data_IF_814407124174
#
_entry.id   IF_814407124174
#
_cell.length_a   1.000
_cell.length_b   1.000
_cell.length_c   1.000
_cell.angle_alpha   90.00
_cell.angle_beta   90.00
_cell.angle_gamma   90.00
#
_symmetry.space_group_name_H-M   'P 1'
#
loop_
_entity.id
_entity.type
_entity.pdbx_description
1 polymer ?
#
# COMPACT_ATOMS: atom_id res chain seq x y z
N UNK A 1 -21.66 11.00 46.88
CA UNK A 1 -22.26 10.13 45.57
C UNK A 1 -22.71 8.41 46.10
N UNK A 2 -20.78 8.34 46.58
CA UNK A 2 -21.00 7.01 46.90
C UNK A 2 -22.08 6.41 48.51
N UNK A 3 -22.27 7.00 48.47
CA UNK A 3 -23.42 6.54 49.76
C UNK A 3 -24.51 6.48 49.02
N UNK A 4 -25.30 7.25 48.24
CA UNK A 4 -26.28 6.91 47.72
C UNK A 4 -26.45 5.89 46.38
N UNK A 5 -25.58 5.57 46.36
CA UNK A 5 -25.20 4.40 45.26
C UNK A 5 -25.49 2.62 45.95
N UNK A 6 -24.69 2.97 47.18
CA UNK A 6 -24.72 1.74 48.13
C UNK A 6 -25.70 1.35 48.81
N UNK A 7 -26.29 2.72 49.24
CA UNK A 7 -28.06 2.61 49.84
C UNK A 7 -28.98 1.86 48.43
N UNK A 8 -29.06 2.94 47.51
CA UNK A 8 -29.55 2.40 46.38
C UNK A 8 -29.22 0.74 45.73
N UNK A 9 -28.37 0.07 45.94
CA UNK A 9 -27.61 -1.34 45.85
C UNK A 9 -28.52 -2.13 46.90
N UNK A 10 -28.50 -1.56 48.15
CA UNK A 10 -28.90 -2.24 49.48
C UNK A 10 -30.42 -2.08 49.47
N UNK A 11 -31.28 -1.73 49.00
CA UNK A 11 -32.62 -1.06 48.89
C UNK A 11 -32.92 -2.02 47.69
N UNK A 12 -32.20 -2.34 46.40
CA UNK A 12 -32.39 -3.24 45.54
C UNK A 12 -32.99 -4.53 45.63
N UNK A 13 -34.33 -5.24 45.20
CA UNK A 13 -34.24 -6.27 45.30
C UNK A 13 -33.30 -7.75 44.49
N UNK A 14 -33.17 -8.94 44.89
CA UNK A 14 -32.51 -9.70 43.60
C UNK A 14 -33.62 -10.19 42.95
N UNK A 15 -33.19 -9.29 41.90
CA UNK A 15 -34.08 -9.77 40.54
C UNK A 15 -33.26 -11.36 40.23
N UNK A 16 -34.20 -12.59 40.26
CA UNK A 16 -33.64 -14.10 39.94
C UNK A 16 -34.12 -13.59 38.68
N UNK A 17 -33.27 -14.10 37.41
CA UNK A 17 -32.85 -14.64 36.18
C UNK A 17 -34.45 -15.65 36.27
N UNK A 18 -35.61 -15.10 36.18
CA UNK A 18 -36.80 -15.88 35.97
C UNK A 18 -36.27 -16.83 34.38
N UNK A 19 -36.83 -18.40 34.53
CA UNK A 19 -37.09 -18.69 32.97
C UNK A 19 -37.97 -18.02 32.06
N UNK A 20 -37.18 -17.32 31.08
CA UNK A 20 -38.16 -16.36 30.24
C UNK A 20 -37.70 -17.24 28.71
N UNK A 21 -38.83 -17.96 28.81
CA UNK A 21 -38.90 -19.27 27.75
C UNK A 21 -40.01 -18.38 26.74
N UNK A 22 -39.50 -17.70 25.83
CA UNK A 22 -40.38 -17.49 24.60
C UNK A 22 -41.82 -17.92 24.82
N UNK A 23 -42.86 -17.58 24.49
CA UNK A 23 -44.03 -18.67 23.83
C UNK A 23 -44.10 -19.31 22.81
N UNK A 24 -44.69 -20.79 22.94
CA UNK A 24 -44.64 -21.54 21.75
C UNK A 24 -44.91 -20.53 20.72
N UNK A 25 -44.46 -20.90 19.46
CA UNK A 25 -44.78 -20.03 18.40
C UNK A 25 -46.08 -20.65 17.55
N UNK A 26 -46.58 -19.79 17.47
CA UNK A 26 -48.40 -19.93 16.96
C UNK A 26 -48.27 -20.71 15.40
N UNK A 27 -48.54 -21.82 15.17
CA UNK A 27 -48.57 -22.20 13.82
C UNK A 27 -49.71 -21.18 12.93
N UNK A 28 -49.04 -20.70 11.71
CA UNK A 28 -49.78 -19.28 10.89
C UNK A 28 -50.83 -20.46 9.87
N UNK A 29 -52.13 -19.90 10.31
CA UNK A 29 -53.04 -20.70 9.31
C UNK A 29 -52.66 -20.53 7.93
N UNK A 30 -53.02 -21.32 6.80
CA UNK A 30 -53.14 -21.73 5.60
C UNK A 30 -53.92 -20.25 5.07
N UNK A 31 -54.62 -19.83 5.42
CA UNK A 31 -55.58 -18.83 5.11
C UNK A 31 -55.03 -17.06 5.13
N UNK A 32 -54.32 -17.37 6.33
CA UNK A 32 -53.93 -15.83 6.11
C UNK A 32 -52.47 -15.93 5.26
N UNK A 33 -52.19 -16.73 4.82
CA UNK A 33 -50.66 -16.39 3.68
C UNK A 33 -51.47 -16.62 2.49
N UNK A 34 -52.75 -16.77 2.26
CA UNK A 34 -53.41 -16.92 0.64
C UNK A 34 -53.02 -15.62 -0.13
N UNK A 35 -53.28 -14.47 1.15
CA UNK A 35 -53.17 -12.58 0.42
C UNK A 35 -51.71 -12.37 0.65
N UNK A 36 -50.43 -12.65 1.41
CA UNK A 36 -49.45 -12.35 0.99
C UNK A 36 -48.37 -12.06 -0.31
N UNK A 37 -47.96 -11.13 -0.33
CA UNK A 37 -47.22 -10.83 -1.33
C UNK A 37 -46.14 -11.36 -1.60
N UNK A 38 -45.70 -11.18 -3.14
CA UNK A 38 -44.65 -12.63 -3.86
C UNK A 38 -43.13 -12.85 -3.19
N UNK A 39 -43.09 -12.02 -1.97
CA UNK A 39 -41.26 -12.07 -0.96
C UNK A 39 -41.99 -12.87 0.25
N UNK A 40 -43.16 -12.46 0.61
CA UNK A 40 -43.71 -12.58 2.52
C UNK A 40 -42.89 -14.01 2.79
N UNK A 41 -43.25 -15.12 1.63
CA UNK A 41 -43.30 -16.47 1.89
C UNK A 41 -41.34 -16.49 2.44
N UNK A 42 -40.56 -15.67 2.09
CA UNK A 42 -39.26 -15.57 2.33
C UNK A 42 -38.93 -14.71 3.23
N UNK A 43 -39.61 -13.54 3.73
CA UNK A 43 -39.24 -12.19 4.93
C UNK A 43 -39.69 -13.21 5.82
N UNK A 44 -40.62 -13.94 6.09
CA UNK A 44 -40.99 -15.07 7.33
C UNK A 44 -39.84 -16.07 7.79
N UNK A 45 -39.32 -16.61 7.03
CA UNK A 45 -38.30 -17.11 7.30
C UNK A 45 -36.71 -16.78 7.60
N UNK A 46 -36.27 -16.30 8.16
CA UNK A 46 -34.81 -15.43 8.62
C UNK A 46 -33.99 -16.28 8.18
N UNK A 47 -33.88 -17.59 8.59
CA UNK A 47 -32.93 -18.53 8.20
C UNK A 47 -32.65 -18.59 6.59
N UNK A 48 -33.75 -18.92 6.07
CA UNK A 48 -33.97 -18.84 4.37
C UNK A 48 -33.04 -18.00 3.62
N UNK A 49 -34.12 -16.55 4.21
CA UNK A 49 -33.44 -15.32 3.73
C UNK A 49 -32.28 -15.15 4.15
N UNK A 50 -31.08 -15.69 5.19
CA UNK A 50 -30.03 -15.37 5.11
C UNK A 50 -29.67 -16.22 4.52
N UNK A 51 -29.94 -17.77 4.13
CA UNK A 51 -28.95 -18.41 3.62
C UNK A 51 -28.89 -17.95 1.65
N UNK A 52 -30.47 -17.67 1.34
CA UNK A 52 -30.03 -17.16 0.33
C UNK A 52 -29.52 -16.12 -0.11
N UNK A 53 -29.60 -14.81 0.52
CA UNK A 53 -28.55 -13.54 0.27
C UNK A 53 -27.09 -13.91 0.44
N UNK A 54 -26.60 -15.20 1.22
CA UNK A 54 -25.27 -15.40 1.26
C UNK A 54 -25.09 -16.24 -0.05
N UNK A 55 -25.58 -17.10 -1.00
CA UNK A 55 -25.49 -17.73 -2.06
C UNK A 55 -25.58 -15.95 -2.73
N UNK A 56 -26.23 -15.28 -2.78
CA UNK A 56 -26.72 -14.39 -4.08
C UNK A 56 -25.45 -13.44 -4.24
N UNK A 57 -25.18 -13.27 -2.65
CA UNK A 57 -23.30 -12.01 -3.11
C UNK A 57 -22.63 -13.23 -2.85
N UNK A 58 -22.48 -14.00 -2.65
CA UNK A 58 -21.32 -15.06 -3.03
C UNK A 58 -20.95 -15.29 -4.54
N UNK A 59 -21.81 -15.49 -5.23
CA UNK A 59 -21.98 -15.75 -6.57
C UNK A 59 -21.28 -14.48 -7.58
N UNK A 60 -21.31 -13.25 -7.07
CA UNK A 60 -20.73 -12.34 -7.56
C UNK A 60 -19.70 -11.93 -7.12
N UNK A 61 -18.99 -12.50 -6.23
CA UNK A 61 -17.63 -12.71 -5.77
C UNK A 61 -16.91 -13.84 -6.44
N UNK A 62 -17.66 -14.84 -6.67
CA UNK A 62 -16.92 -16.00 -7.63
C UNK A 62 -16.68 -15.74 -9.00
N UNK A 63 -17.79 -14.47 -9.07
CA UNK A 63 -18.00 -14.43 -10.78
C UNK A 63 -16.61 -13.27 -11.39
N UNK A 64 -16.72 -12.58 -10.20
CA UNK A 64 -15.44 -11.13 -10.31
C UNK A 64 -14.36 -11.75 -10.27
N UNK A 65 -14.01 -12.76 -8.97
CA UNK A 65 -12.54 -12.97 -8.51
C UNK A 65 -11.73 -14.31 -8.94
N UNK A 66 -12.69 -15.07 -9.23
CA UNK A 66 -12.01 -16.66 -9.17
C UNK A 66 -11.39 -16.45 -10.63
N UNK A 67 -12.11 -16.07 -11.99
CA UNK A 67 -11.39 -15.99 -13.27
C UNK A 67 -10.17 -15.31 -13.29
N UNK A 68 -9.74 -14.27 -12.50
CA UNK A 68 -8.62 -13.78 -12.64
C UNK A 68 -7.69 -14.04 -11.84
N UNK A 69 -7.62 -15.05 -10.77
CA UNK A 69 -6.97 -16.02 -10.08
C UNK A 69 -6.54 -17.10 -11.11
N UNK A 70 -7.30 -17.55 -11.50
CA UNK A 70 -6.77 -18.94 -12.60
C UNK A 70 -6.71 -19.18 -13.48
N UNK A 71 -7.12 -17.70 -14.41
CA UNK A 71 -6.30 -17.13 -16.08
C UNK A 71 -5.32 -16.57 -16.43
N UNK A 72 -4.28 -17.51 -16.13
CA UNK A 72 -2.98 -16.60 -16.66
C UNK A 72 -2.88 -15.56 -17.56
N UNK A 73 -3.66 -15.76 -18.95
CA UNK A 73 -3.48 -14.76 -19.68
C UNK A 73 -4.33 -13.53 -19.36
N UNK A 74 -5.25 -13.63 -18.38
CA UNK A 74 -5.62 -12.18 -17.89
C UNK A 74 -4.47 -10.73 -17.37
N UNK A 75 -3.45 -11.94 -17.22
CA UNK A 75 -2.43 -11.07 -15.97
C UNK A 75 -1.16 -11.77 -16.40
N UNK A 76 -0.74 -10.95 -18.07
CA UNK A 76 0.97 -11.55 -18.63
C UNK A 76 1.96 -10.30 -17.85
N UNK A 77 2.67 -11.81 -17.05
CA UNK A 77 3.65 -11.19 -16.62
C UNK A 77 4.87 -10.86 -17.59
N UNK A 78 5.45 -8.88 -17.45
CA UNK A 78 6.16 -8.53 -18.39
C UNK A 78 7.52 -9.31 -17.87
N UNK A 79 8.40 -9.41 -18.84
CA UNK A 79 9.52 -10.19 -18.13
C UNK A 79 10.25 -9.28 -18.06
N UNK A 80 10.44 -8.45 -18.28
CA UNK A 80 11.59 -6.68 -17.73
C UNK A 80 11.36 -6.19 -16.19
N UNK A 81 9.82 -6.59 -15.53
CA UNK A 81 9.84 -6.77 -14.50
C UNK A 81 10.20 -7.15 -13.19
N UNK A 82 11.24 -6.70 -12.59
CA UNK A 82 11.71 -7.70 -11.13
C UNK A 82 11.12 -7.18 -10.55
N UNK A 83 11.28 -8.73 -9.22
CA UNK A 83 11.04 -7.61 -7.71
C UNK A 83 11.84 -6.87 -7.28
N UNK A 84 11.21 -6.10 -6.16
CA UNK A 84 11.76 -4.83 -5.61
C UNK A 84 13.32 -5.35 -5.00
N UNK A 85 13.93 -4.54 -5.19
CA UNK A 85 15.57 -4.58 -4.27
C UNK A 85 14.75 -4.37 -2.85
N UNK A 86 15.70 -4.91 -1.75
CA UNK A 86 15.66 -5.00 -0.12
C UNK A 86 15.36 -3.46 -0.03
N UNK A 87 16.13 -2.46 -0.39
CA UNK A 87 15.84 -1.82 0.06
C UNK A 87 14.55 -0.77 -0.72
N UNK A 88 14.51 -1.07 -1.73
CA UNK A 88 13.16 -0.38 -2.30
C UNK A 88 11.76 -1.12 -1.66
N UNK A 89 11.79 -2.29 -1.12
CA UNK A 89 10.94 -3.02 -0.60
C UNK A 89 10.64 -2.05 1.11
N UNK A 90 11.76 -2.09 1.72
CA UNK A 90 11.67 -1.28 2.68
C UNK A 90 11.24 0.27 2.42
N UNK A 91 11.14 0.93 1.35
CA UNK A 91 11.28 2.32 0.86
C UNK A 91 9.33 2.15 0.51
N UNK A 92 9.13 1.17 0.05
CA UNK A 92 7.73 0.94 -0.31
C UNK A 92 6.77 0.75 0.68
N UNK A 93 7.36 -0.28 2.06
CA UNK A 93 6.67 0.03 3.14
C UNK A 93 6.62 1.23 4.34
N UNK A 94 7.82 2.39 3.83
CA UNK A 94 7.67 3.43 3.94
C UNK A 94 6.40 4.52 3.44
N UNK A 95 6.57 4.62 2.71
CA UNK A 95 4.93 4.86 1.20
C UNK A 95 3.79 4.31 1.88
N UNK A 96 3.47 3.23 2.37
CA UNK A 96 2.57 2.76 2.34
C UNK A 96 2.13 3.47 4.47
N UNK A 97 2.87 3.37 5.30
CA UNK A 97 3.00 3.75 6.94
C UNK A 97 3.03 5.37 6.46
N UNK A 98 3.36 6.19 5.48
CA UNK A 98 3.31 7.62 5.46
C UNK A 98 1.69 7.76 4.86
N UNK A 99 1.17 6.63 4.38
CA UNK A 99 -0.46 7.07 3.69
C UNK A 99 -0.45 7.61 2.22
N UNK A 100 0.48 7.78 1.54
CA UNK A 100 1.07 8.72 0.40
C UNK A 100 -0.05 7.82 -0.74
N UNK A 101 -0.19 6.99 -0.59
CA UNK A 101 -1.35 6.01 -1.65
C UNK A 101 -2.67 6.91 -1.13
N UNK A 102 -3.23 7.92 -0.53
CA UNK A 102 -4.09 8.89 -0.28
C UNK A 102 -4.34 9.95 -1.08
N UNK A 103 -3.04 10.61 -1.44
CA UNK A 103 -3.24 11.75 -2.05
C UNK A 103 -2.54 11.57 -3.52
N UNK A 104 -1.66 10.40 -3.65
CA UNK A 104 -1.06 9.81 -5.13
C UNK A 104 -1.17 8.42 -5.59
N UNK A 105 -2.01 8.65 -6.94
CA UNK A 105 -1.95 7.44 -7.80
C UNK A 105 -0.66 6.57 -8.10
N UNK A 106 -1.24 5.06 -8.00
CA UNK A 106 0.48 4.69 -8.86
C UNK A 106 -0.53 3.91 -10.13
N UNK A 107 -1.50 4.58 -10.97
CA UNK A 107 -2.03 3.98 -11.75
C UNK A 107 -2.59 4.80 -13.12
N UNK A 108 -1.89 4.70 -14.19
CA UNK A 108 -2.24 6.01 -15.41
C UNK A 108 -2.62 5.34 -16.30
N UNK A 109 -4.03 5.78 -16.26
CA UNK A 109 -5.17 5.48 -17.64
C UNK A 109 -4.64 5.73 -18.92
N UNK A 110 -5.83 4.75 -19.89
CA UNK A 110 -5.03 4.77 -21.47
C UNK A 110 -5.92 5.81 -22.30
N UNK A 111 -6.23 7.34 -21.38
CA UNK A 111 -5.86 8.62 -21.89
C UNK A 111 -4.87 9.17 -22.63
N UNK A 112 -5.32 10.00 -23.43
CA UNK A 112 -3.94 10.46 -23.96
C UNK A 112 -3.59 11.70 -23.52
N UNK A 113 -4.59 12.56 -22.55
CA UNK A 113 -4.46 13.43 -21.92
C UNK A 113 -3.48 12.85 -20.40
N UNK A 114 -3.40 11.61 -20.05
CA UNK A 114 -2.81 11.11 -19.08
C UNK A 114 -1.52 10.60 -19.40
N UNK A 115 -1.35 9.92 -20.86
CA UNK A 115 -0.17 9.67 -21.51
C UNK A 115 0.28 10.55 -21.44
N UNK A 116 0.20 11.56 -21.95
CA UNK A 116 1.13 13.23 -22.67
C UNK A 116 1.19 13.49 -20.72
N UNK A 117 0.95 13.72 -19.80
CA UNK A 117 0.90 14.30 -18.47
C UNK A 117 1.96 13.11 -18.00
N UNK A 118 1.69 12.13 -17.89
CA UNK A 118 2.98 10.97 -16.94
C UNK A 118 3.45 10.21 -17.89
N UNK A 119 3.17 10.22 -19.01
CA UNK A 119 4.01 8.61 -19.84
C UNK A 119 3.23 7.49 -20.17
N UNK A 120 3.39 6.50 -20.48
CA UNK A 120 2.75 5.50 -20.85
C UNK A 120 2.16 5.01 -19.77
N UNK A 121 0.69 4.58 -20.28
CA UNK A 121 -0.13 3.90 -19.87
C UNK A 121 -0.15 2.63 -18.31
N UNK A 122 -0.36 2.07 -17.32
CA UNK A 122 -0.02 1.15 -16.59
C UNK A 122 -0.87 -0.04 -17.33
N UNK A 123 0.59 -1.31 -17.47
CA UNK A 123 -0.02 -2.49 -17.99
C UNK A 123 -0.40 -3.24 -17.21
N UNK A 124 -1.40 -4.23 -16.17
CA UNK A 124 -1.24 -5.01 -15.22
C UNK A 124 -0.51 -5.99 -14.55
N UNK A 125 0.52 -6.06 -15.86
CA UNK A 125 2.01 -7.11 -15.26
C UNK A 125 2.83 -6.40 -14.91
N UNK A 126 3.12 -5.06 -14.25
CA UNK A 126 3.80 -4.31 -14.06
C UNK A 126 3.40 -4.40 -12.16
N UNK A 127 2.17 -5.06 -11.75
CA UNK A 127 1.84 -4.60 -10.29
C UNK A 127 2.15 -6.02 -10.02
N UNK A 128 2.88 -6.65 -10.76
CA UNK A 128 2.48 -8.45 -10.75
C UNK A 128 3.09 -9.26 -8.99
N UNK A 129 4.07 -7.86 -8.63
CA UNK A 129 4.65 -7.77 -7.24
C UNK A 129 4.45 -7.35 -6.23
N UNK A 130 3.43 -6.32 -6.51
CA UNK A 130 3.07 -5.54 -5.57
C UNK A 130 1.83 -6.43 -4.70
N UNK A 131 2.14 -5.99 -3.00
CA UNK A 131 1.62 -7.27 -1.99
C UNK A 131 1.04 -5.76 -0.92
N UNK A 132 0.57 -4.88 -0.44
CA UNK A 132 -0.63 -5.06 -1.46
C UNK A 132 -0.88 -4.10 -2.41
N UNK A 133 -1.34 -4.19 -3.39
CA UNK A 133 -1.78 -3.40 -4.76
C UNK A 133 -1.48 -1.80 -4.29
N UNK A 134 -0.75 -0.71 -4.67
CA UNK A 134 -1.01 0.80 -4.44
C UNK A 134 -1.29 1.48 -5.41
N UNK A 135 -2.32 1.24 -6.34
CA UNK A 135 -2.66 1.97 -7.82
C UNK A 135 -3.42 3.56 -7.48
N UNK A 136 -4.19 3.47 -6.05
CA UNK A 136 -4.40 4.43 -5.40
C UNK A 136 -5.83 5.24 -5.74
N UNK A 137 -6.72 5.87 -5.16
CA UNK A 137 -8.23 6.17 -5.37
C UNK A 137 -8.40 7.21 -5.62
N UNK A 138 -7.61 8.19 -5.72
CA UNK A 138 -7.62 9.39 -4.85
C UNK A 138 -6.45 10.51 -5.73
N UNK A 139 -6.43 11.44 -6.31
CA UNK A 139 -5.12 12.63 -7.09
C UNK A 139 -4.97 13.92 -6.36
N UNK A 140 -5.16 13.80 -4.73
CA UNK A 140 -4.35 15.15 -4.87
C UNK A 140 -3.38 15.44 -5.09
N UNK A 141 -2.19 14.67 -5.13
CA UNK A 141 -0.84 14.94 -5.75
C UNK A 141 -0.73 14.47 -7.24
N UNK A 142 0.22 14.62 -8.10
CA UNK A 142 0.23 14.07 -9.34
C UNK A 142 0.08 12.28 -9.28
N UNK A 143 -0.28 11.47 -10.05
CA UNK A 143 0.15 9.69 -10.57
C UNK A 143 1.68 9.99 -10.52
N UNK A 144 2.70 9.05 -9.70
CA UNK A 144 3.79 8.52 -9.09
C UNK A 144 4.42 7.25 -10.19
N UNK A 145 3.25 6.89 -11.08
CA UNK A 145 4.03 5.66 -11.06
C UNK A 145 5.18 6.02 -12.86
N UNK A 146 5.31 6.85 -13.11
CA UNK A 146 6.59 6.82 -13.93
C UNK A 146 7.27 8.06 -13.29
N UNK A 147 7.46 8.03 -11.83
CA UNK A 147 8.89 9.20 -12.03
C UNK A 147 9.73 8.48 -11.39
N UNK A 148 10.33 7.22 -11.65
CA UNK A 148 11.47 6.80 -11.84
C UNK A 148 12.38 7.56 -12.48
N UNK A 149 13.56 8.09 -12.25
CA UNK A 149 14.29 8.57 -13.07
C UNK A 149 14.05 10.30 -14.16
N UNK A 150 13.15 10.55 -12.87
CA UNK A 150 12.13 11.82 -13.41
C UNK A 150 13.10 13.05 -13.10
N UNK A 151 13.19 12.81 -11.73
CA UNK A 151 13.69 14.35 -10.87
C UNK A 151 15.07 13.23 -9.88
N UNK A 152 16.14 14.24 -9.35
CA UNK A 152 17.36 13.96 -9.07
C UNK A 152 16.89 13.45 -7.94
N UNK A 153 17.83 12.55 -7.06
CA UNK A 153 17.46 12.13 -5.25
C UNK A 153 17.42 13.47 -4.63
N UNK A 154 18.79 14.27 -4.58
CA UNK A 154 18.31 15.84 -4.25
C UNK A 154 16.89 16.46 -4.53
N UNK A 155 16.73 16.45 -5.04
CA UNK A 155 14.77 16.65 -5.74
C UNK A 155 13.78 16.14 -4.37
N UNK A 156 14.25 15.14 -4.46
CA UNK A 156 13.00 13.73 -3.92
C UNK A 156 12.89 13.88 -2.27
N UNK A 157 14.60 14.60 -2.10
CA UNK A 157 14.75 14.78 -0.63
C UNK A 157 14.14 16.21 -0.18
N UNK A 158 14.54 17.05 -1.44
CA UNK A 158 14.31 18.16 -0.66
C UNK A 158 12.40 18.50 -0.95
N UNK A 159 11.82 17.85 -2.06
CA UNK A 159 10.33 17.71 -1.38
C UNK A 159 10.20 17.33 -0.49
N UNK A 160 10.48 16.31 0.10
CA UNK A 160 9.97 15.65 1.41
C UNK A 160 10.03 16.62 2.25
N UNK A 161 11.67 17.18 2.54
CA UNK A 161 11.55 18.19 3.62
C UNK A 161 10.98 19.11 3.32
N UNK A 162 10.35 20.01 2.52
CA UNK A 162 9.58 21.44 2.14
C UNK A 162 9.04 20.77 1.10
N UNK A 163 7.50 20.19 0.69
CA UNK A 163 7.27 20.35 -0.87
C UNK A 163 7.20 21.71 -1.73
N UNK A 164 6.42 22.85 -0.74
CA UNK A 164 6.74 24.21 -1.44
C UNK A 164 8.07 24.43 -2.20
N UNK A 165 9.07 24.18 -1.05
CA UNK A 165 10.26 24.41 -2.01
C UNK A 165 10.62 24.14 -3.31
N UNK A 166 10.43 22.98 -4.00
CA UNK A 166 10.42 22.32 -5.24
C UNK A 166 9.48 22.19 -5.96
N UNK A 167 7.80 22.63 -5.36
CA UNK A 167 6.62 23.10 -5.88
C UNK A 167 5.90 24.19 -5.25
N UNK A 168 5.85 25.15 -6.01
CA UNK A 168 5.37 26.27 -5.64
C UNK A 168 3.77 26.09 -5.40
N UNK A 169 3.29 26.38 -4.07
CA UNK A 169 1.86 26.15 -3.73
C UNK A 169 1.76 24.43 -3.59
N UNK A 170 2.15 23.62 -3.46
CA UNK A 170 2.37 22.84 -3.08
C UNK A 170 1.40 22.21 -1.47
N UNK A 171 0.69 21.35 -1.70
CA UNK A 171 -0.31 21.30 -0.52
C UNK A 171 -0.06 19.97 0.25
N UNK A 172 1.11 19.41 -0.34
CA UNK A 172 1.71 18.24 0.72
C UNK A 172 2.25 18.76 2.05
N UNK A 173 1.82 17.74 2.36
CA UNK A 173 2.67 17.67 3.62
C UNK A 173 4.27 17.95 4.08
N UNK A 174 4.90 18.05 4.99
CA UNK A 174 6.41 17.93 5.30
C UNK A 174 6.63 16.75 5.89
N UNK A 175 7.48 16.02 5.35
CA UNK A 175 8.08 14.75 6.01
C UNK A 175 9.21 14.86 6.34
N UNK A 176 9.59 15.33 7.09
CA UNK A 176 10.82 15.82 7.61
C UNK A 176 11.62 14.89 8.66
N UNK A 177 10.62 13.73 9.60
CA UNK A 177 10.91 13.10 10.28
C UNK A 177 11.59 11.90 9.20
N UNK A 178 11.23 11.53 8.47
CA UNK A 178 11.87 10.26 7.31
C UNK A 178 13.56 11.05 6.69
N UNK A 179 13.39 12.07 6.95
CA UNK A 179 15.12 12.75 7.01
C UNK A 179 15.71 12.66 8.05
N UNK A 180 15.08 12.58 9.18
CA UNK A 180 15.69 12.35 10.81
C UNK A 180 16.04 11.24 11.58
N UNK A 181 15.21 10.14 11.14
CA UNK A 181 14.61 8.88 11.68
C UNK A 181 15.30 7.80 11.28
N UNK A 182 15.98 7.16 12.23
CA UNK A 182 16.51 6.00 11.36
C UNK A 182 16.00 4.99 10.89
N UNK A 183 16.18 4.17 10.14
CA UNK A 183 15.55 3.05 9.66
C UNK A 183 15.59 1.76 9.80
N UNK A 184 14.88 1.25 10.94
CA UNK A 184 14.96 0.13 11.06
C UNK A 184 14.31 -0.97 10.02
N UNK A 185 15.50 -1.93 9.94
CA UNK A 185 15.84 -2.76 8.40
C UNK A 185 16.22 -4.02 9.19
N UNK A 186 15.82 -4.33 10.42
CA UNK A 186 16.09 -6.03 10.88
C UNK A 186 15.10 -6.88 10.05
N UNK A 187 14.21 -6.78 9.63
CA UNK A 187 13.46 -8.07 9.57
C UNK A 187 13.09 -7.85 7.59
N UNK A 188 13.82 -7.71 6.96
CA UNK A 188 13.81 -7.24 5.74
C UNK A 188 14.46 -8.51 5.07
N UNK A 189 14.74 -9.65 5.63
CA UNK A 189 15.38 -11.17 5.06
C UNK A 189 13.87 -11.79 5.26
N UNK A 190 12.99 -11.69 6.45
CA UNK A 190 11.84 -11.88 7.11
C UNK A 190 10.70 -11.67 6.11
N UNK A 191 10.57 -10.23 5.15
CA UNK A 191 10.07 -9.71 4.72
C UNK A 191 10.05 -10.43 3.15
N UNK A 192 11.31 -10.40 2.86
CA UNK A 192 11.54 -10.97 1.37
C UNK A 192 11.20 -12.48 1.39
N UNK A 193 11.20 -13.22 2.49
CA UNK A 193 10.83 -14.64 2.58
C UNK A 193 9.37 -14.88 2.59
N UNK A 194 8.26 -13.85 3.20
CA UNK A 194 6.97 -13.72 3.30
C UNK A 194 6.35 -13.17 2.09
N UNK A 195 7.55 -12.22 1.21
CA UNK A 195 7.07 -11.63 -0.44
C UNK A 195 7.18 -13.42 -1.61
N UNK A 196 8.11 -14.33 -1.12
CA UNK A 196 8.37 -15.64 -1.53
C UNK A 196 7.03 -16.44 -1.22
N UNK A 197 6.18 -16.39 -0.67
CA UNK A 197 5.37 -17.37 0.32
C UNK A 197 4.16 -16.50 -0.67
N UNK A 198 4.38 -15.29 -1.03
CA UNK A 198 3.38 -14.60 -2.15
C UNK A 198 3.51 -14.71 -3.63
N UNK A 199 4.29 -15.58 -3.82
CA UNK A 199 4.92 -16.26 -5.25
C UNK A 199 5.35 -14.75 -6.10
N UNK A 200 6.24 -14.09 -4.68
CA UNK A 200 7.26 -13.03 -5.72
C UNK A 200 9.02 -13.98 -5.87
N UNK A 201 9.53 -14.17 -6.75
CA UNK A 201 10.76 -14.60 -6.87
C UNK A 201 12.00 -14.74 -6.73
N UNK A 202 11.83 -14.21 -5.97
CA UNK A 202 13.71 -14.09 -4.50
C UNK A 202 14.22 -15.45 -4.22
N UNK A 203 15.52 -15.25 -5.10
CA UNK A 203 16.37 -16.47 -4.84
C UNK A 203 17.15 -16.74 -3.22
N UNK A 204 17.36 -17.50 -2.46
CA UNK A 204 17.94 -17.69 -1.83
C UNK A 204 19.43 -17.13 -1.17
N UNK A 205 19.82 -16.91 -2.18
CA UNK A 205 20.74 -15.75 -2.84
C UNK A 205 20.59 -14.50 -2.43
N UNK A 206 19.52 -13.77 -3.40
CA UNK A 206 18.57 -12.71 -3.02
C UNK A 206 18.69 -12.03 -1.27
N UNK A 207 17.91 -13.16 -0.54
CA UNK A 207 17.50 -12.97 0.83
C UNK A 207 18.90 -13.06 1.56
N UNK A 208 19.93 -14.18 1.20
CA UNK A 208 21.45 -13.87 2.41
C UNK A 208 22.21 -12.93 2.08
N UNK A 209 22.09 -12.03 0.57
CA UNK A 209 22.74 -10.52 0.38
C UNK A 209 21.81 -9.36 0.45
N UNK A 210 20.16 -9.77 1.27
CA UNK A 210 19.68 -8.42 1.53
C UNK A 210 20.44 -7.12 1.78
N UNK A 211 20.83 -7.27 3.13
CA UNK A 211 21.65 -6.16 4.16
C UNK A 211 22.67 -6.19 2.82
N UNK A 212 23.87 -6.32 2.46
CA UNK A 212 24.44 -6.03 1.05
C UNK A 212 24.15 -5.50 0.37
N UNK A 213 22.71 -5.84 -0.39
CA UNK A 213 22.39 -5.25 -1.61
C UNK A 213 21.95 -3.40 -1.11
N UNK A 214 20.91 -3.73 -0.32
CA UNK A 214 20.73 -2.22 0.72
C UNK A 214 22.01 -1.35 0.71
N UNK A 215 23.15 -1.77 1.70
CA UNK A 215 24.07 -0.99 1.63
C UNK A 215 25.05 -0.65 0.11
N UNK A 216 24.75 -1.22 -0.83
CA UNK A 216 25.27 -1.16 -2.06
C UNK A 216 24.14 0.15 -2.77
N UNK A 217 22.65 -0.26 -2.09
CA UNK A 217 22.08 1.06 -2.86
C UNK A 217 22.14 2.18 -2.50
N UNK A 218 21.81 2.14 -0.78
CA UNK A 218 22.03 3.45 0.02
C UNK A 218 23.13 4.14 -0.49
N UNK A 219 24.03 3.43 -0.64
CA UNK A 219 25.51 4.18 -0.40
C UNK A 219 25.39 5.31 -2.24
N UNK A 220 24.96 4.55 -3.28
CA UNK A 220 24.41 5.51 -4.35
C UNK A 220 23.99 6.17 -3.61
N UNK A 221 22.80 6.39 -3.38
CA UNK A 221 21.60 7.23 -3.53
C UNK A 221 22.53 8.33 -2.64
N UNK A 222 23.06 7.94 -1.38
CA UNK A 222 23.94 8.81 -0.50
C UNK A 222 25.31 9.93 -1.46
N UNK A 223 25.65 9.21 -2.25
CA UNK A 223 26.47 9.55 -3.05
C UNK A 223 26.20 10.83 -4.02
N UNK A 224 24.83 10.61 -4.60
CA UNK A 224 23.85 11.49 -5.34
C UNK A 224 23.21 12.67 -4.43
N UNK A 225 22.56 12.20 -3.26
CA UNK A 225 22.49 13.36 -2.35
C UNK A 225 23.90 14.24 -2.38
N UNK A 226 24.64 13.99 -1.87
CA UNK A 226 26.03 15.15 -1.60
C UNK A 226 26.76 15.27 -2.77
N UNK A 227 25.92 15.28 -3.92
CA UNK A 227 26.25 16.22 -5.48
C UNK A 227 25.40 17.50 -5.12
N UNK A 228 24.45 17.51 -3.90
CA UNK A 228 24.11 18.62 -3.42
C UNK A 228 24.58 19.68 -2.21
N UNK A 229 25.42 20.82 -2.76
CA UNK A 229 26.27 21.68 -1.49
C UNK A 229 25.27 21.77 -0.19
N UNK A 230 24.07 21.64 -0.73
CA UNK A 230 23.03 22.11 0.74
C UNK A 230 22.55 21.26 1.16
N UNK A 231 22.55 19.87 0.85
CA UNK A 231 22.53 18.42 1.40
C UNK A 231 23.88 18.84 1.99
N UNK A 232 24.76 18.74 1.75
CA UNK A 232 25.81 18.42 2.34
C UNK A 232 26.35 19.36 3.69
N UNK A 233 26.31 20.49 3.16
CA UNK A 233 27.00 21.34 4.16
C UNK A 233 25.60 21.09 5.53
N UNK A 234 24.46 20.86 5.13
CA UNK A 234 23.38 20.82 6.38
C UNK A 234 24.04 19.31 7.45
N UNK A 235 24.35 18.12 6.31
CA UNK A 235 24.57 17.07 7.38
C UNK A 235 26.40 17.02 8.04
N UNK A 236 27.04 18.07 7.49
CA UNK A 236 27.88 18.27 8.13
C UNK A 236 28.39 18.78 9.15
N UNK A 237 27.14 19.74 9.28
CA UNK A 237 26.79 20.71 10.72
C UNK A 237 26.20 19.95 11.47
N UNK A 238 25.42 19.22 11.17
CA UNK A 238 24.57 18.22 12.11
C UNK A 238 25.77 17.25 12.27
N UNK A 239 26.36 16.53 11.86
CA UNK A 239 27.62 15.56 12.12
C UNK A 239 28.23 16.36 13.62
N UNK A 240 28.71 17.32 13.59
CA UNK A 240 29.43 18.16 13.87
C UNK A 240 28.85 18.42 15.57
N UNK A 241 27.29 18.97 15.14
CA UNK A 241 26.62 19.25 16.51
C UNK A 241 26.31 18.01 17.19
N UNK A 242 25.88 16.58 16.89
CA UNK A 242 25.25 15.79 16.84
C UNK A 242 26.87 14.92 17.31
N UNK A 243 27.57 14.80 17.02
CA UNK A 243 28.92 13.68 17.65
C UNK A 243 28.58 12.57 17.39
N UNK A 244 28.47 12.22 18.78
CA UNK A 244 28.38 10.42 18.90
C UNK A 244 27.06 10.09 18.43
N UNK A 245 25.52 10.45 18.63
CA UNK A 245 24.68 10.81 18.62
C UNK A 245 23.84 11.16 16.95
N UNK A 246 25.02 11.30 16.13
CA UNK A 246 24.66 11.26 14.58
C UNK A 246 24.15 10.15 13.69
N UNK A 247 22.97 9.90 13.03
CA UNK A 247 22.61 9.08 12.10
C UNK A 247 23.27 9.07 10.92
N UNK A 248 23.90 8.30 10.21
CA UNK A 248 24.06 8.63 8.99
C UNK A 248 23.13 8.93 7.97
N UNK A 249 23.50 9.68 6.40
CA UNK A 249 22.05 9.50 5.79
C UNK A 249 21.94 8.22 5.39
N UNK A 250 22.91 7.18 5.00
CA UNK A 250 22.69 5.99 4.10
C UNK A 250 21.40 4.72 5.28
N UNK A 251 21.72 5.27 6.65
CA UNK A 251 20.51 4.63 7.53
C UNK A 251 19.25 5.37 8.03
N UNK A 252 19.20 6.26 7.02
CA UNK A 252 17.99 7.11 7.27
C UNK A 252 16.64 6.70 6.42
N UNK A 253 15.40 6.51 7.08
CA UNK A 253 14.17 6.22 6.08
C UNK A 253 14.14 7.02 4.45
N UNK A 254 14.52 8.20 4.95
CA UNK A 254 14.76 9.21 3.37
C UNK A 254 14.73 8.37 2.03
N UNK A 255 16.48 7.63 2.13
CA UNK A 255 17.37 6.69 1.17
C UNK A 255 16.77 5.61 1.52
N UNK A 256 15.90 5.32 1.45
CA UNK A 256 14.73 4.12 1.44
C UNK A 256 13.98 4.54 0.60
N UNK A 257 12.66 5.59 1.14
CA UNK A 257 11.91 6.10 0.19
C UNK A 257 12.37 6.53 -1.41
N UNK A 258 13.40 7.32 -1.29
CA UNK A 258 13.72 7.13 -2.48
C UNK A 258 14.18 6.34 -3.37
N UNK A 259 14.48 5.15 -3.08
CA UNK A 259 15.03 4.06 -3.77
C UNK A 259 13.35 3.68 -4.40
N UNK A 260 12.76 3.55 -3.48
CA UNK A 260 11.70 3.13 -4.34
C UNK A 260 10.68 4.05 -5.08
N UNK A 261 11.10 5.47 -4.94
CA UNK A 261 10.55 6.41 -5.62
C UNK A 261 10.97 5.84 -6.75
N UNK A 262 12.57 6.28 -6.88
CA UNK A 262 13.14 5.68 -8.01
C UNK A 262 13.09 4.88 -9.22
N UNK A 263 12.41 3.38 -8.55
CA UNK A 263 11.94 2.51 -9.17
C UNK A 263 11.11 2.32 -10.02
N UNK A 264 9.62 3.35 -9.69
CA UNK A 264 9.02 3.55 -9.84
C UNK A 264 8.64 3.61 -11.44
N UNK A 265 8.11 2.68 -12.27
CA UNK A 265 8.07 2.70 -13.88
C UNK A 265 9.10 2.06 -14.67
N UNK A 266 10.16 2.16 -13.92
CA UNK A 266 11.35 1.62 -14.69
C UNK A 266 11.43 1.04 -15.70
N UNK A 267 10.77 -0.38 -15.25
CA UNK A 267 11.01 -1.60 -15.92
C UNK A 267 10.58 -1.72 -17.41
N UNK A 268 9.18 -0.87 -17.96
CA UNK A 268 9.17 -0.43 -19.13
C UNK A 268 9.81 0.21 -20.65
N UNK A 269 10.81 1.56 -19.21
CA UNK A 269 11.67 1.94 -20.40
C UNK A 269 12.54 1.04 -21.03
N UNK A 270 13.22 0.44 -20.53
CA UNK A 270 13.68 -1.42 -21.10
C UNK A 270 13.28 -1.40 -22.26
N UNK A 271 12.20 -2.03 -21.89
CA UNK A 271 11.72 -2.12 -23.45
C UNK A 271 11.23 -1.53 -24.29
N UNK A 272 10.76 -0.17 -24.19
CA UNK A 272 10.90 0.91 -25.46
C UNK A 272 12.22 1.04 -25.84
N UNK A 273 13.44 0.30 -25.13
CA UNK A 273 14.89 0.78 -26.07
C UNK A 273 15.16 -0.73 -26.68
N UNK A 274 15.07 -2.25 -26.24
CA UNK A 274 14.90 -2.83 -27.06
C UNK A 274 14.36 -3.12 -27.97
N UNK A 275 13.15 -2.81 -28.28
CA UNK A 275 12.38 -2.40 -28.81
C UNK A 275 12.33 -1.11 -30.07
N UNK A 276 13.43 -0.71 -29.72
CA UNK A 276 14.09 0.49 -30.91
C UNK A 276 15.31 -0.25 -31.42
N UNK A 277 15.84 -0.34 -30.64
CA UNK A 277 17.40 -1.10 -31.18
C UNK A 277 16.20 -2.70 -31.80
N UNK A 278 15.59 -3.20 -32.05
CA UNK A 278 15.24 -4.64 -32.96
C UNK A 278 14.93 -3.25 -34.09
N UNK A 279 14.49 -2.39 -34.45
CA UNK A 279 13.68 -2.00 -35.40
C UNK A 279 14.67 -1.30 -36.10
N UNK A 280 16.12 -1.38 -35.83
CA UNK A 280 17.74 -0.44 -36.29
C UNK A 280 17.99 -1.87 -37.43
N UNK A 281 17.23 -3.04 -37.28
CA UNK A 281 18.37 -4.00 -38.35
C UNK A 281 17.42 -4.29 -39.83
#
# INVERSE_FOLDING_TARGET
MLYNVIMTVRSGSKVTDELAEAPALKKVPKKRQKKEGYHTWLERKPVKLTIYATIAILIGGIVQIVPTLLVDSNIPTITSVKPYTPLELEGRDLYIREGCVSCHSQMIRPFRSEVERYGEYSKAGEYVYDHPFLWGSKRTGPDLFRIGGKYPDSWHFNHMYDPQSTSPGSIMPAYQWLIRDKHDRSHIEDKMKAMVALGVPYTEEDIANAQKHMAEQSQKIVANLYEDPDITSSFEQEKADLGGDYIPLKEREIVSLIAYLQRLGTDIKLINTEDSLSIKK
#
